data_IF_014229383560
#
_entry.id   IF_014229383560
#
_cell.length_a   1.000
_cell.length_b   1.000
_cell.length_c   1.000
_cell.angle_alpha   90.00
_cell.angle_beta   90.00
_cell.angle_gamma   90.00
#
_symmetry.space_group_name_H-M   'P 1'
#
loop_
_entity.id
_entity.type
_entity.pdbx_description
1 polymer ?
#
# COMPACT_ATOMS: atom_id res chain seq x y z
N UNK A 1 22.30 -37.54 -4.67
CA UNK A 1 23.09 -36.84 -3.59
C UNK A 1 22.90 -35.41 -3.83
N UNK A 2 23.12 -34.88 -4.74
CA UNK A 2 23.23 -33.20 -4.42
C UNK A 2 21.55 -32.28 -4.41
N UNK A 3 20.85 -33.23 -4.70
CA UNK A 3 19.41 -32.85 -4.64
C UNK A 3 18.57 -32.89 -3.68
N UNK A 4 19.06 -33.94 -2.95
CA UNK A 4 18.64 -35.30 -1.97
C UNK A 4 18.32 -34.06 -0.57
N UNK A 5 16.69 -33.87 -0.30
CA UNK A 5 16.14 -32.88 1.26
C UNK A 5 16.42 -33.86 2.00
N UNK A 6 17.53 -33.48 3.05
CA UNK A 6 17.05 -33.91 4.71
C UNK A 6 15.97 -34.02 5.29
N UNK A 7 15.89 -34.27 6.45
CA UNK A 7 14.40 -34.27 7.33
C UNK A 7 13.82 -32.29 7.18
N UNK A 8 14.80 -31.59 6.96
CA UNK A 8 14.07 -29.79 7.14
C UNK A 8 14.33 -29.90 5.66
N UNK A 9 13.98 -30.26 4.77
CA UNK A 9 14.11 -29.88 3.48
C UNK A 9 14.84 -29.37 3.06
N UNK A 10 16.31 -29.54 3.56
CA UNK A 10 17.12 -28.86 3.10
C UNK A 10 18.23 -29.53 2.26
N UNK A 11 19.17 -29.30 1.48
CA UNK A 11 19.78 -30.22 0.29
C UNK A 11 21.27 -29.47 0.84
N UNK A 12 22.04 -30.43 -0.05
CA UNK A 12 23.68 -30.12 0.63
C UNK A 12 23.93 -28.71 0.28
N UNK A 13 23.47 -27.73 -0.25
CA UNK A 13 23.77 -26.72 -0.65
C UNK A 13 22.63 -25.52 0.63
N UNK A 14 22.04 -25.91 1.15
CA UNK A 14 21.79 -24.71 2.23
C UNK A 14 22.62 -25.53 3.72
N UNK A 15 22.84 -26.43 3.83
CA UNK A 15 23.98 -27.00 4.93
C UNK A 15 25.37 -26.47 4.69
N UNK A 16 25.79 -26.51 3.69
CA UNK A 16 26.80 -25.48 2.93
C UNK A 16 26.68 -23.98 3.32
N UNK A 17 25.66 -23.61 2.80
CA UNK A 17 25.32 -21.96 3.25
C UNK A 17 25.20 -21.60 4.87
N UNK A 18 24.58 -22.33 5.65
CA UNK A 18 25.01 -22.64 7.07
C UNK A 18 26.46 -22.64 7.65
N UNK A 19 27.32 -23.03 7.34
CA UNK A 19 28.92 -23.96 7.65
C UNK A 19 29.86 -22.89 7.40
N UNK A 20 29.61 -22.13 6.29
CA UNK A 20 30.74 -21.18 5.44
C UNK A 20 31.90 -22.01 4.89
N UNK A 21 31.17 -22.64 3.86
CA UNK A 21 32.60 -23.55 3.16
C UNK A 21 32.20 -23.09 1.51
N UNK A 22 32.55 -21.60 1.57
CA UNK A 22 32.73 -21.19 0.49
C UNK A 22 33.06 -22.52 -0.88
N UNK A 23 34.57 -22.79 -0.53
CA UNK A 23 34.34 -23.79 -1.47
C UNK A 23 33.50 -24.86 -1.77
N UNK A 24 32.77 -25.40 -0.64
CA UNK A 24 31.86 -26.70 -0.72
C UNK A 24 30.24 -25.91 -1.73
N UNK A 25 29.99 -24.62 -1.48
CA UNK A 25 29.07 -23.81 -2.03
C UNK A 25 29.33 -23.72 -3.51
N UNK A 26 30.38 -23.31 -3.74
CA UNK A 26 30.90 -23.20 -5.48
C UNK A 26 31.38 -24.76 -5.86
N UNK A 27 31.52 -25.91 -5.51
CA UNK A 27 31.99 -27.00 -5.95
C UNK A 27 30.35 -27.93 -5.76
N UNK A 28 29.34 -27.67 -4.98
CA UNK A 28 28.11 -28.32 -5.51
C UNK A 28 27.14 -27.21 -6.66
N UNK A 29 27.46 -25.87 -6.50
CA UNK A 29 26.96 -25.07 -7.59
C UNK A 29 27.25 -25.55 -9.23
N UNK A 30 28.63 -25.63 -9.36
CA UNK A 30 29.52 -25.92 -10.48
C UNK A 30 29.04 -27.28 -10.90
N UNK A 31 28.62 -28.16 -10.12
CA UNK A 31 28.87 -29.88 -10.12
C UNK A 31 27.50 -30.07 -10.17
N UNK A 32 26.46 -29.14 -10.14
CA UNK A 32 25.09 -29.78 -10.21
C UNK A 32 24.72 -29.17 -11.25
N UNK A 33 23.87 -30.14 -12.18
CA UNK A 33 22.76 -30.29 -13.01
C UNK A 33 21.24 -28.82 -12.78
N UNK A 34 21.57 -29.28 -11.85
CA UNK A 34 20.08 -28.09 -11.44
C UNK A 34 20.68 -27.05 -10.84
N UNK A 35 21.70 -26.61 -10.98
CA UNK A 35 22.20 -25.11 -9.99
C UNK A 35 22.88 -24.70 -11.36
N UNK A 36 23.56 -25.01 -12.23
CA UNK A 36 24.39 -24.60 -13.57
C UNK A 36 24.29 -24.39 -14.61
N UNK A 37 22.72 -24.81 -15.23
CA UNK A 37 22.49 -25.12 -16.73
C UNK A 37 21.45 -24.61 -17.15
N UNK A 38 20.37 -23.76 -16.52
CA UNK A 38 18.87 -23.22 -16.91
C UNK A 38 19.31 -21.57 -16.88
N UNK A 39 19.09 -21.23 -18.29
CA UNK A 39 19.27 -19.68 -18.49
C UNK A 39 18.26 -18.96 -18.17
N UNK A 40 17.00 -19.52 -17.95
CA UNK A 40 15.70 -18.92 -17.98
C UNK A 40 15.09 -19.20 -16.44
N UNK A 41 15.77 -20.26 -15.58
CA UNK A 41 15.23 -20.22 -14.10
C UNK A 41 16.48 -21.17 -13.09
N UNK A 42 17.07 -20.38 -12.67
CA UNK A 42 17.63 -20.93 -11.38
C UNK A 42 16.79 -21.56 -10.13
N UNK A 43 16.76 -22.70 -9.65
CA UNK A 43 15.69 -23.36 -8.88
C UNK A 43 15.27 -22.78 -7.46
N UNK A 44 14.50 -22.46 -6.90
CA UNK A 44 13.71 -21.70 -6.13
C UNK A 44 13.57 -22.82 -4.95
N UNK A 45 14.94 -23.61 -4.92
CA UNK A 45 14.94 -24.53 -4.06
C UNK A 45 15.05 -24.01 -2.74
N UNK A 46 13.78 -24.21 -1.71
CA UNK A 46 13.54 -24.34 -0.31
C UNK A 46 13.91 -25.04 0.30
N UNK A 47 13.57 -25.37 1.80
CA UNK A 47 14.12 -25.45 2.68
C UNK A 47 12.08 -26.29 3.19
N UNK A 48 11.53 -26.53 3.69
CA UNK A 48 10.56 -27.01 4.63
C UNK A 48 9.82 -25.42 4.79
N UNK A 49 10.83 -24.62 5.89
CA UNK A 49 10.58 -23.28 6.55
C UNK A 49 10.33 -22.40 5.42
N UNK A 50 10.35 -22.65 3.94
CA UNK A 50 10.63 -22.04 2.51
C UNK A 50 11.69 -20.87 2.34
N UNK A 51 12.73 -21.32 3.37
CA UNK A 51 14.10 -20.83 3.42
C UNK A 51 15.12 -20.70 2.50
N UNK A 52 15.73 -19.83 1.44
CA UNK A 52 16.76 -20.18 0.46
C UNK A 52 18.14 -20.13 1.08
N UNK A 53 19.01 -20.66 0.24
CA UNK A 53 20.58 -20.78 0.82
C UNK A 53 21.09 -18.97 1.83
N UNK A 54 20.44 -18.09 0.63
CA UNK A 54 20.85 -17.08 1.39
C UNK A 54 20.15 -16.81 2.62
N UNK A 55 18.88 -16.78 2.85
CA UNK A 55 18.37 -16.74 4.40
C UNK A 55 19.25 -17.63 5.68
N UNK A 56 19.58 -18.75 4.95
CA UNK A 56 20.20 -19.47 5.84
C UNK A 56 22.04 -18.60 6.15
N UNK A 57 22.48 -18.47 4.81
CA UNK A 57 23.70 -17.70 5.05
C UNK A 57 23.65 -16.63 5.94
N UNK A 58 22.62 -15.89 5.71
CA UNK A 58 22.42 -14.56 6.51
C UNK A 58 21.83 -14.69 7.97
N UNK A 59 21.50 -15.52 8.36
CA UNK A 59 21.11 -16.15 9.43
C UNK A 59 22.58 -16.47 10.79
N UNK A 60 23.25 -17.38 9.80
CA UNK A 60 24.43 -17.64 10.13
C UNK A 60 25.77 -16.58 9.84
N UNK A 61 25.44 -15.65 9.54
CA UNK A 61 26.82 -14.41 10.04
C UNK A 61 27.66 -14.98 8.75
N UNK A 62 27.31 -15.78 7.27
CA UNK A 62 28.44 -16.49 6.36
C UNK A 62 28.37 -15.25 5.31
N UNK A 63 29.57 -14.25 5.33
CA UNK A 63 29.65 -13.17 4.44
C UNK A 63 29.98 -13.25 3.06
N UNK A 64 30.83 -14.15 3.05
CA UNK A 64 31.51 -14.77 1.76
C UNK A 64 30.43 -16.00 1.23
N UNK A 65 29.83 -16.60 1.63
CA UNK A 65 28.60 -17.13 1.08
C UNK A 65 27.50 -16.51 0.43
N UNK A 66 27.27 -15.12 1.07
CA UNK A 66 25.87 -14.34 0.99
C UNK A 66 26.39 -13.47 -0.32
N UNK A 67 27.65 -12.54 -0.22
CA UNK A 67 28.03 -12.21 -1.30
C UNK A 67 28.23 -13.13 -2.46
N UNK A 68 28.83 -14.01 -2.55
CA UNK A 68 29.04 -15.10 -3.83
C UNK A 68 27.68 -15.31 -4.05
N UNK A 69 26.67 -15.85 -3.02
CA UNK A 69 25.27 -16.65 -3.43
C UNK A 69 24.17 -15.66 -4.65
N UNK A 70 24.41 -14.48 -3.58
CA UNK A 70 24.09 -13.14 -4.44
C UNK A 70 24.77 -12.86 -5.77
N UNK A 71 25.87 -12.93 -5.90
CA UNK A 71 26.30 -12.54 -7.60
C UNK A 71 26.31 -13.56 -8.76
N UNK A 72 26.22 -14.67 -7.89
CA UNK A 72 26.11 -15.84 -8.91
C UNK A 72 25.02 -16.62 -9.14
N UNK A 73 24.15 -16.30 -8.01
CA UNK A 73 23.07 -16.27 -8.53
C UNK A 73 21.84 -15.08 -7.61
N UNK A 74 21.55 -14.25 -8.71
CA UNK A 74 20.45 -13.20 -8.38
C UNK A 74 19.12 -13.84 -8.34
N UNK A 75 18.75 -14.09 -7.02
CA UNK A 75 17.56 -14.75 -6.64
C UNK A 75 16.92 -13.10 -6.01
N UNK A 76 15.21 -12.98 -5.92
CA UNK A 76 14.74 -12.49 -5.24
C UNK A 76 15.25 -11.91 -4.00
N UNK A 77 16.28 -11.04 -3.36
CA UNK A 77 16.96 -10.11 -2.58
C UNK A 77 15.45 -10.04 -1.47
N UNK A 78 14.13 -9.41 -1.87
CA UNK A 78 13.12 -9.15 -1.35
C UNK A 78 12.28 -11.22 -0.74
N UNK A 79 12.81 -11.80 -1.58
CA UNK A 79 12.24 -13.35 -1.11
C UNK A 79 11.85 -13.23 0.45
N UNK A 80 10.91 -13.93 0.75
CA UNK A 80 10.18 -14.15 2.03
C UNK A 80 10.37 -15.54 2.61
N UNK A 81 10.98 -16.19 4.02
CA UNK A 81 10.58 -17.06 4.16
C UNK A 81 9.59 -17.73 4.91
N UNK A 82 8.82 -18.50 6.00
CA UNK A 82 7.70 -19.30 5.76
C UNK A 82 7.34 -17.83 7.38
N UNK A 83 8.21 -17.26 8.14
CA UNK A 83 7.59 -16.36 8.67
C UNK A 83 7.53 -15.09 8.06
N UNK A 84 7.62 -14.85 6.69
CA UNK A 84 7.73 -13.80 5.89
C UNK A 84 9.02 -12.82 6.33
N UNK A 85 10.37 -13.20 6.77
CA UNK A 85 11.56 -12.52 6.72
C UNK A 85 12.15 -12.94 5.36
N UNK A 86 12.83 -11.57 5.29
CA UNK A 86 13.79 -11.94 4.19
C UNK A 86 15.62 -12.25 4.89
N UNK A 87 16.54 -12.19 4.09
CA UNK A 87 18.08 -12.24 4.46
C UNK A 87 18.09 -11.02 5.37
N UNK A 88 17.96 -9.87 4.83
CA UNK A 88 17.96 -9.08 5.76
C UNK A 88 16.83 -9.08 7.09
N UNK A 89 15.73 -9.20 7.22
CA UNK A 89 15.56 -9.24 8.35
C UNK A 89 16.49 -10.26 9.92
N UNK A 90 16.82 -11.53 9.15
CA UNK A 90 17.07 -12.69 9.73
C UNK A 90 18.81 -11.83 9.91
N UNK A 91 19.86 -11.30 9.06
CA UNK A 91 21.18 -10.42 9.59
C UNK A 91 20.99 -9.22 10.54
N UNK A 92 19.76 -8.49 10.80
CA UNK A 92 19.44 -7.59 11.36
C UNK A 92 19.08 -8.11 13.12
N UNK A 93 18.22 -9.03 12.90
CA UNK A 93 17.83 -9.97 14.41
C UNK A 93 19.07 -10.50 15.18
N UNK A 94 20.02 -10.71 14.21
CA UNK A 94 21.02 -12.21 14.80
C UNK A 94 22.44 -11.13 15.01
N UNK A 95 22.33 -9.70 14.63
CA UNK A 95 23.34 -8.45 14.68
C UNK A 95 24.85 -8.46 13.68
N UNK A 96 24.61 -9.18 12.05
CA UNK A 96 25.51 -9.43 10.99
C UNK A 96 25.66 -8.32 10.02
N UNK A 97 26.21 -7.46 10.84
CA UNK A 97 26.82 -5.98 10.66
C UNK A 97 27.13 -5.84 8.85
N UNK A 98 28.19 -6.84 8.97
CA UNK A 98 29.14 -6.62 7.15
C UNK A 98 27.51 -6.94 6.53
N UNK A 99 26.59 -7.79 6.64
CA UNK A 99 25.68 -8.35 5.75
C UNK A 99 24.31 -7.89 5.96
N UNK A 100 24.03 -7.00 6.48
CA UNK A 100 23.68 -5.89 6.61
C UNK A 100 23.66 -4.81 5.78
N UNK A 101 24.84 -4.24 5.79
CA UNK A 101 25.40 -3.59 5.19
C UNK A 101 25.82 -3.84 3.44
N UNK A 102 26.19 -5.22 3.07
CA UNK A 102 25.80 -5.31 2.11
C UNK A 102 24.94 -5.41 1.20
N UNK A 103 23.91 -6.15 2.01
CA UNK A 103 22.25 -5.91 1.78
C UNK A 103 21.92 -4.59 1.50
N UNK A 104 21.85 -3.87 2.42
CA UNK A 104 21.49 -2.37 1.84
C UNK A 104 21.90 -1.96 0.82
N UNK A 105 23.52 -2.07 0.14
CA UNK A 105 23.63 -1.64 -0.70
C UNK A 105 23.52 -2.32 -2.24
N UNK A 106 22.89 -3.81 -1.74
CA UNK A 106 22.37 -4.09 -3.14
C UNK A 106 20.67 -3.74 -2.88
N UNK A 107 20.05 -2.53 -2.60
CA UNK A 107 19.11 -2.29 -2.45
C UNK A 107 17.94 -3.37 -1.97
N UNK A 108 18.10 -4.18 -1.02
CA UNK A 108 17.39 -4.68 -0.62
C UNK A 108 16.12 -4.01 0.68
N UNK A 109 14.63 -4.43 0.31
CA UNK A 109 13.95 -3.83 0.79
C UNK A 109 13.70 -3.74 2.34
N UNK A 110 13.56 -2.43 2.93
CA UNK A 110 13.70 -2.16 4.24
C UNK A 110 12.40 -1.96 4.75
N UNK A 111 11.39 -2.24 4.11
CA UNK A 111 9.69 -1.94 4.56
C UNK A 111 9.04 -3.14 4.04
N UNK A 112 9.73 -4.21 3.83
CA UNK A 112 9.03 -5.91 4.11
C UNK A 112 9.12 -5.80 5.81
N UNK A 113 8.13 -6.54 5.94
CA UNK A 113 7.50 -6.99 7.66
C UNK A 113 7.68 -8.83 7.67
N UNK A 114 7.56 -9.32 8.80
CA UNK A 114 7.67 -10.20 9.22
C UNK A 114 5.95 -10.72 9.73
N UNK A 115 5.93 -11.95 10.01
CA UNK A 115 4.33 -11.99 10.60
C UNK A 115 3.71 -11.60 11.98
N UNK A 116 4.81 -11.42 12.31
CA UNK A 116 4.48 -10.26 13.51
C UNK A 116 4.54 -8.56 13.48
N UNK A 117 4.61 -8.25 11.87
CA UNK A 117 4.31 -6.86 11.18
C UNK A 117 5.86 -6.05 11.62
N UNK A 118 7.24 -6.60 12.08
CA UNK A 118 8.16 -6.09 12.19
C UNK A 118 9.42 -5.90 10.92
N UNK A 119 9.17 -4.77 10.61
CA UNK A 119 10.52 -4.77 9.88
C UNK A 119 11.69 -5.05 10.14
N UNK A 120 13.27 -5.15 9.32
CA UNK A 120 14.27 -5.13 9.86
C UNK A 120 14.91 -4.21 11.16
N UNK A 121 14.36 -2.37 11.36
CA UNK A 121 14.49 -2.20 12.01
C UNK A 121 14.72 -2.52 13.24
N UNK A 122 12.72 -2.98 13.36
CA UNK A 122 12.07 -3.34 14.65
C UNK A 122 12.79 -4.99 15.17
N UNK A 123 13.31 -5.76 13.95
CA UNK A 123 13.89 -6.74 14.42
C UNK A 123 15.39 -6.08 14.92
N UNK A 124 16.23 -5.11 14.74
CA UNK A 124 17.31 -5.47 15.71
C UNK A 124 17.04 -4.49 16.68
N UNK A 125 16.45 -3.64 16.94
CA UNK A 125 15.76 -2.83 18.48
C UNK A 125 15.55 -3.82 19.50
N UNK A 126 14.19 -5.06 18.89
CA UNK A 126 13.86 -6.20 20.24
C UNK A 126 14.91 -7.00 20.65
N UNK A 127 16.03 -7.14 19.38
CA UNK A 127 17.19 -8.15 19.68
C UNK A 127 18.17 -7.38 19.77
N UNK A 128 18.20 -6.04 20.33
CA UNK A 128 19.47 -5.27 21.05
C UNK A 128 20.71 -4.83 20.15
N UNK A 129 20.32 -4.98 18.94
CA UNK A 129 21.44 -4.61 17.69
C UNK A 129 22.11 -3.63 18.23
N UNK A 130 22.81 -2.80 19.08
CA UNK A 130 22.82 -1.25 19.11
C UNK A 130 23.37 -1.09 17.39
N UNK A 131 24.73 -1.77 17.02
CA UNK A 131 25.80 -1.50 15.99
C UNK A 131 24.07 -1.73 14.27
N UNK A 132 23.69 -2.15 14.90
CA UNK A 132 22.66 -2.44 13.63
C UNK A 132 21.49 -1.16 13.60
N UNK A 133 21.08 -0.98 14.70
CA UNK A 133 20.84 0.26 14.65
C UNK A 133 20.97 1.54 14.31
N UNK A 134 22.08 2.10 14.61
CA UNK A 134 22.86 2.96 14.34
C UNK A 134 22.96 2.83 13.29
N UNK A 135 23.39 1.89 12.33
CA UNK A 135 23.63 1.98 10.74
C UNK A 135 22.32 2.35 10.08
N UNK A 136 21.29 1.56 10.48
CA UNK A 136 20.10 1.50 10.07
C UNK A 136 19.29 3.14 9.74
N UNK A 137 19.60 3.71 10.89
CA UNK A 137 19.53 4.86 10.94
C UNK A 137 20.14 6.06 10.97
N UNK A 138 21.47 5.79 9.86
CA UNK A 138 22.32 6.56 9.08
C UNK A 138 22.23 6.25 8.10
N UNK A 139 21.24 5.17 7.52
CA UNK A 139 20.74 4.74 6.23
C UNK A 139 19.93 5.92 5.39
N UNK A 140 19.73 5.97 4.37
CA UNK A 140 19.29 7.60 3.58
C UNK A 140 17.41 6.98 3.56
N UNK A 141 17.18 5.52 3.63
CA UNK A 141 15.57 5.12 4.09
C UNK A 141 15.39 4.87 5.06
N UNK A 142 16.07 5.21 6.35
CA UNK A 142 15.67 5.17 7.68
C UNK A 142 14.37 5.78 7.99
N UNK A 143 13.93 6.89 7.20
CA UNK A 143 12.48 7.14 7.36
C UNK A 143 11.64 6.67 7.51
N UNK A 144 11.88 5.81 5.83
CA UNK A 144 10.64 4.31 5.60
C UNK A 144 10.51 3.49 6.76
N UNK A 145 11.79 3.05 7.25
CA UNK A 145 11.88 2.26 8.67
C UNK A 145 11.19 2.55 9.73
N UNK A 146 11.42 3.83 9.91
CA UNK A 146 10.60 4.26 10.98
C UNK A 146 9.33 4.68 10.56
N UNK A 147 9.08 4.35 9.81
CA UNK A 147 6.78 4.40 9.27
C UNK A 147 6.22 2.61 9.57
N UNK A 148 6.99 2.22 10.69
CA UNK A 148 5.97 1.29 10.63
C UNK A 148 5.39 1.26 12.58
N UNK A 149 3.93 0.48 12.73
CA UNK A 149 3.35 0.08 13.67
C UNK A 149 2.62 -0.85 13.60
N UNK A 150 2.50 -1.47 15.42
CA UNK A 150 1.49 -2.80 15.52
C UNK A 150 0.80 -2.26 16.06
N UNK A 151 -0.49 -2.85 16.65
CA UNK A 151 -1.49 -2.91 17.50
C UNK A 151 -1.00 -3.74 18.39
N UNK A 152 -1.08 -2.93 19.86
CA UNK A 152 -0.94 -3.36 21.17
C UNK A 152 -2.14 -4.39 21.53
N UNK A 153 -1.72 -5.58 21.85
CA UNK A 153 -3.09 -6.41 22.01
C UNK A 153 -3.18 -5.65 23.48
N UNK A 154 -5.20 -6.19 23.18
CA UNK A 154 -6.10 -5.34 24.42
C UNK A 154 -6.34 -3.99 24.42
N UNK A 155 -5.81 -3.20 23.46
CA UNK A 155 -5.94 -2.03 23.40
C UNK A 155 -6.53 -0.78 22.42
N UNK A 156 -6.69 0.40 22.54
CA UNK A 156 -6.35 1.03 21.01
C UNK A 156 -5.04 1.53 20.92
N UNK A 157 -3.86 1.05 21.22
CA UNK A 157 -2.75 1.98 20.99
C UNK A 157 -1.49 1.47 20.28
N UNK A 158 -0.57 1.83 19.43
CA UNK A 158 0.23 1.30 18.73
C UNK A 158 1.38 1.41 19.24
N UNK A 159 2.34 0.66 19.02
CA UNK A 159 3.57 0.30 19.32
C UNK A 159 4.46 -0.06 18.06
N UNK A 160 5.21 1.42 18.03
CA UNK A 160 5.70 1.90 16.56
C UNK A 160 7.55 1.93 16.96
N UNK A 161 8.18 1.95 15.84
CA UNK A 161 9.48 1.63 16.38
C UNK A 161 10.14 3.08 17.01
N UNK A 162 10.20 4.27 17.16
CA UNK A 162 10.09 5.14 18.15
C UNK A 162 9.82 4.47 19.10
N UNK A 163 8.78 3.84 19.83
CA UNK A 163 8.22 3.55 21.13
C UNK A 163 9.21 2.59 21.26
N UNK A 164 9.47 1.41 20.55
CA UNK A 164 10.78 0.84 20.49
C UNK A 164 11.63 0.99 20.72
N UNK A 165 12.42 1.95 20.09
CA UNK A 165 13.74 2.69 20.68
C UNK A 165 14.09 3.63 22.12
N UNK A 166 12.59 4.18 22.33
CA UNK A 166 12.41 4.73 23.89
C UNK A 166 12.60 3.50 24.63
N UNK A 167 11.92 2.91 24.78
CA UNK A 167 12.28 1.63 25.85
C UNK A 167 12.92 0.61 25.44
N UNK A 168 13.70 0.59 24.05
CA UNK A 168 15.20 -0.51 24.37
C UNK A 168 16.58 0.16 24.35
N UNK A 169 16.58 1.41 23.64
CA UNK A 169 17.55 1.65 23.32
C UNK A 169 17.30 3.49 23.65
N UNK A 170 17.45 4.04 24.78
CA UNK A 170 16.97 5.31 25.09
C UNK A 170 18.59 6.09 24.51
N UNK A 171 19.49 5.99 24.56
CA UNK A 171 20.55 6.60 24.12
C UNK A 171 20.72 6.89 22.78
N UNK A 172 20.06 5.87 21.79
CA UNK A 172 19.98 5.93 20.74
C UNK A 172 19.06 6.83 20.05
N UNK A 173 18.10 6.45 20.90
CA UNK A 173 16.61 7.44 21.12
C UNK A 173 17.13 9.31 21.02
N UNK A 174 17.81 9.67 21.65
CA UNK A 174 18.40 11.06 22.17
C UNK A 174 18.82 11.37 20.48
N UNK A 175 20.19 10.42 20.44
CA UNK A 175 21.04 10.95 19.36
C UNK A 175 20.47 11.28 18.24
N UNK A 176 19.16 10.29 17.98
CA UNK A 176 18.27 10.58 16.98
C UNK A 176 17.59 12.04 16.92
N UNK A 177 17.44 12.27 17.42
CA UNK A 177 16.25 13.09 18.35
C UNK A 177 17.01 14.55 17.91
N UNK A 178 18.14 14.99 18.45
CA UNK A 178 19.29 15.66 18.33
C UNK A 178 19.94 15.93 16.86
N UNK A 179 19.88 14.62 16.53
CA UNK A 179 20.68 14.81 14.80
C UNK A 179 19.64 15.09 14.01
N UNK A 180 18.68 14.24 14.07
CA UNK A 180 17.66 13.96 12.68
C UNK A 180 16.32 14.96 12.74
N UNK A 181 16.26 15.07 13.95
CA UNK A 181 14.55 15.69 14.19
C UNK A 181 14.40 17.17 14.98
N UNK A 182 15.79 17.36 14.86
CA UNK A 182 15.95 18.80 14.95
C UNK A 182 16.28 19.68 13.93
N UNK A 183 15.55 20.67 13.62
CA UNK A 183 15.96 21.60 12.54
C UNK A 183 15.55 23.15 13.04
N UNK A 184 16.89 23.74 12.60
CA UNK A 184 17.22 25.29 13.34
C UNK A 184 16.45 26.05 11.78
N UNK A 185 16.01 27.50 12.30
CA UNK A 185 15.08 28.00 10.95
C UNK A 185 15.34 29.28 11.37
N UNK A 186 15.96 30.33 10.42
CA UNK A 186 16.26 31.91 10.31
C UNK A 186 17.87 31.26 10.27
N UNK A 187 18.02 33.17 9.99
CA UNK A 187 19.33 33.57 10.07
C UNK A 187 20.09 35.03 10.89
N UNK A 188 21.45 34.87 10.54
CA UNK A 188 21.87 36.26 10.85
C UNK A 188 21.09 37.42 10.99
N UNK A 189 20.58 37.56 9.97
CA UNK A 189 19.36 38.86 9.33
C UNK A 189 18.19 39.10 10.44
N UNK A 190 17.75 37.94 10.35
CA UNK A 190 15.97 37.91 10.97
C UNK A 190 16.33 37.94 12.50
N UNK A 191 17.76 37.94 13.20
CA UNK A 191 17.60 37.34 14.95
C UNK A 191 16.50 36.75 15.50
N UNK A 192 15.94 35.41 14.88
CA UNK A 192 15.28 34.47 15.35
C UNK A 192 15.71 33.53 15.04
N UNK A 193 16.89 33.06 15.92
CA UNK A 193 16.60 31.45 15.92
C UNK A 193 15.50 30.58 16.34
N UNK A 194 14.72 29.72 15.86
CA UNK A 194 13.70 29.19 15.88
C UNK A 194 14.02 27.84 15.58
N UNK A 195 14.47 27.24 16.61
CA UNK A 195 14.59 25.32 16.81
C UNK A 195 13.01 25.09 16.85
N UNK A 196 12.98 23.93 15.86
CA UNK A 196 12.12 23.41 15.18
C UNK A 196 12.17 21.12 15.35
N UNK A 197 11.45 21.27 16.26
CA UNK A 197 11.51 19.78 16.32
C UNK A 197 10.42 18.85 15.53
N UNK A 198 10.48 17.98 14.97
CA UNK A 198 9.47 17.11 13.91
C UNK A 198 9.13 16.17 14.83
N UNK A 199 7.79 15.99 15.04
CA UNK A 199 6.99 15.35 15.85
C UNK A 199 6.44 14.01 15.36
N UNK A 200 6.77 13.87 14.01
CA UNK A 200 5.92 12.88 12.96
C UNK A 200 5.73 11.45 14.18
N UNK A 201 6.99 11.08 14.25
CA UNK A 201 7.19 9.79 15.29
C UNK A 201 6.86 9.52 16.72
N UNK A 202 5.85 10.67 17.23
CA UNK A 202 6.25 10.74 19.01
C UNK A 202 4.53 10.37 19.03
N UNK A 203 3.43 11.49 18.60
CA UNK A 203 1.93 11.47 19.04
C UNK A 203 0.87 11.20 18.19
N UNK A 204 1.27 11.08 16.76
CA UNK A 204 0.49 11.47 15.23
C UNK A 204 -0.37 10.12 15.14
N UNK A 205 -1.50 10.07 16.18
CA UNK A 205 -2.55 8.73 16.08
C UNK A 205 -2.95 8.38 14.45
N UNK A 206 -3.14 9.24 13.72
CA UNK A 206 -3.42 9.37 12.58
C UNK A 206 -2.51 9.21 11.38
N UNK A 207 -1.27 9.02 11.68
CA UNK A 207 0.15 8.59 11.03
C UNK A 207 -0.01 7.16 11.68
N UNK A 208 0.16 6.61 12.98
CA UNK A 208 0.51 5.90 13.13
C UNK A 208 -0.32 4.62 13.32
N UNK A 209 -1.52 5.08 13.01
CA UNK A 209 -3.11 4.10 12.43
C UNK A 209 -2.50 4.04 10.82
N UNK A 210 -2.54 4.85 10.02
CA UNK A 210 -2.31 4.77 8.86
C UNK A 210 -0.95 3.75 8.63
N UNK A 211 0.46 3.78 8.85
CA UNK A 211 1.29 2.80 9.51
C UNK A 211 0.73 1.10 9.38
N UNK A 212 -0.10 1.38 10.83
CA UNK A 212 -0.55 -0.08 11.20
C UNK A 212 -1.64 -0.67 10.20
N UNK A 213 -2.26 0.18 9.00
CA UNK A 213 -3.15 -0.59 8.01
C UNK A 213 -2.58 -0.89 7.17
N UNK A 214 -1.35 -0.15 6.49
CA UNK A 214 -0.30 -0.67 5.90
C UNK A 214 0.37 -1.86 6.07
N UNK A 215 0.82 -2.17 7.33
CA UNK A 215 1.12 -3.01 7.87
C UNK A 215 0.51 -4.79 7.68
N UNK A 216 -1.42 -4.63 8.35
CA UNK A 216 -1.79 -5.32 8.03
C UNK A 216 -2.12 -5.95 6.60
N UNK A 217 -2.40 -4.76 5.57
CA UNK A 217 -2.31 -4.98 4.20
C UNK A 217 -1.57 -6.19 3.41
N UNK A 218 0.00 -6.12 3.74
CA UNK A 218 1.11 -6.66 3.41
C UNK A 218 0.96 -8.43 4.04
N UNK A 219 0.04 -9.06 5.19
CA UNK A 219 -0.07 -9.69 5.95
C UNK A 219 -1.04 -10.92 5.38
N UNK A 220 -2.13 -10.37 4.64
CA UNK A 220 -3.46 -11.38 4.07
C UNK A 220 -2.91 -11.78 2.36
N UNK A 221 -1.84 -12.00 1.70
CA UNK A 221 -1.43 -13.16 1.31
C UNK A 221 -0.72 -14.33 1.74
N UNK A 222 -1.10 -15.28 1.98
CA UNK A 222 -0.39 -16.54 2.61
C UNK A 222 -2.20 -17.76 3.25
N UNK A 223 -1.95 -18.43 2.11
CA UNK A 223 -2.98 -19.87 2.57
C UNK A 223 -3.17 -20.49 3.54
N UNK A 224 -4.63 -20.81 3.74
CA UNK A 224 -5.25 -22.05 4.31
C UNK A 224 -6.49 -22.59 3.41
N UNK A 225 -5.74 -23.88 3.40
CA UNK A 225 -6.73 -24.79 2.86
C UNK A 225 -7.94 -25.42 3.37
N UNK A 226 -8.58 -25.49 2.77
CA UNK A 226 -9.58 -26.60 1.98
C UNK A 226 -11.20 -26.37 1.36
N UNK A 227 -11.71 -27.16 0.29
CA UNK A 227 -12.17 -27.63 -0.26
C UNK A 227 -13.40 -26.99 -1.35
N UNK A 228 -13.14 -27.39 -2.39
CA UNK A 228 -13.80 -27.10 -3.73
C UNK A 228 -13.91 -25.72 -4.46
N UNK A 229 -12.63 -25.09 -4.81
CA UNK A 229 -12.39 -23.92 -5.93
C UNK A 229 -11.55 -24.28 -7.63
N UNK A 230 -11.53 -25.60 -7.01
CA UNK A 230 -10.30 -25.62 -8.57
C UNK A 230 -10.85 -26.31 -9.60
N UNK A 231 -12.61 -26.03 -9.50
CA UNK A 231 -12.96 -26.13 -10.90
C UNK A 231 -13.35 -25.03 -11.64
N UNK A 232 -13.36 -23.59 -10.88
CA UNK A 232 -13.75 -22.30 -11.47
C UNK A 232 -12.74 -21.65 -12.24
N UNK A 233 -11.38 -22.25 -11.55
CA UNK A 233 -10.37 -21.60 -12.50
C UNK A 233 -9.62 -22.00 -13.66
N UNK A 234 -10.38 -22.63 -14.00
CA UNK A 234 -10.27 -23.29 -15.46
C UNK A 234 -10.48 -22.52 -16.84
N UNK A 235 -11.84 -21.38 -16.18
CA UNK A 235 -11.92 -20.39 -17.05
C UNK A 235 -11.41 -19.03 -16.95
N UNK A 236 -9.97 -19.04 -15.83
CA UNK A 236 -9.17 -18.41 -15.59
C UNK A 236 -7.98 -18.51 -16.30
N UNK A 237 -7.62 -19.40 -16.83
CA UNK A 237 -6.72 -20.00 -17.05
C UNK A 237 -6.81 -20.44 -18.51
N UNK A 238 -7.21 -19.51 -19.56
CA UNK A 238 -7.59 -20.25 -20.64
C UNK A 238 -6.67 -18.44 -21.34
N UNK A 239 -5.72 -17.85 -20.67
CA UNK A 239 -5.21 -16.71 -21.34
C UNK A 239 -3.55 -16.90 -20.71
N UNK A 240 -2.95 -18.30 -21.06
CA UNK A 240 -1.06 -18.28 -20.84
C UNK A 240 -1.17 -16.65 -21.99
N UNK A 241 -0.08 -15.93 -21.33
CA UNK A 241 0.57 -14.61 -22.30
C UNK A 241 0.07 -13.25 -22.19
N UNK A 242 -0.64 -12.85 -21.02
CA UNK A 242 -1.13 -11.32 -20.63
C UNK A 242 -0.26 -11.09 -19.50
N UNK A 243 0.69 -9.92 -20.34
CA UNK A 243 1.04 -9.50 -19.37
C UNK A 243 0.29 -8.19 -18.85
N UNK A 244 0.09 -8.03 -17.62
CA UNK A 244 -0.53 -6.74 -16.90
C UNK A 244 0.11 -5.88 -17.27
N UNK A 245 -0.67 -4.45 -17.41
CA UNK A 245 -0.52 -3.09 -17.43
C UNK A 245 0.22 -2.58 -16.32
N UNK A 246 1.39 -2.24 -16.65
CA UNK A 246 2.14 -1.53 -15.30
C UNK A 246 1.33 -0.56 -14.53
N UNK A 247 1.80 -0.27 -13.35
CA UNK A 247 1.06 0.85 -12.75
C UNK A 247 1.45 2.05 -13.67
N UNK A 248 0.04 2.77 -13.52
CA UNK A 248 0.28 4.38 -13.92
C UNK A 248 0.09 4.57 -15.86
N UNK A 249 0.14 3.09 -16.07
CA UNK A 249 -0.22 2.99 -17.69
C UNK A 249 -1.60 3.12 -18.06
N UNK A 250 -2.10 3.70 -19.45
CA UNK A 250 -3.09 3.87 -19.34
C UNK A 250 -3.80 2.46 -20.11
N UNK A 251 -4.80 2.12 -19.18
CA UNK A 251 -4.99 0.51 -19.82
C UNK A 251 -6.25 0.99 -21.02
N UNK A 252 -7.58 1.84 -20.95
CA UNK A 252 -7.97 2.77 -22.06
C UNK A 252 -9.13 3.99 -21.89
N UNK A 253 -9.59 3.79 -22.81
CA UNK A 253 -10.48 5.27 -22.96
C UNK A 253 -11.72 5.10 -23.13
N UNK A 254 -12.56 5.26 -22.12
CA UNK A 254 -13.81 4.93 -22.23
C UNK A 254 -14.71 5.67 -23.13
N UNK A 255 -15.61 5.29 -24.00
CA UNK A 255 -16.91 5.68 -24.91
C UNK A 255 -16.82 7.35 -24.39
N UNK A 256 -17.31 7.01 -23.15
CA UNK A 256 -17.32 8.63 -22.78
C UNK A 256 -15.88 9.60 -22.78
N UNK A 257 -15.16 9.37 -23.34
CA UNK A 257 -13.59 10.02 -23.78
C UNK A 257 -12.97 10.34 -22.35
N UNK A 258 -12.77 9.16 -21.30
CA UNK A 258 -12.35 9.16 -20.20
C UNK A 258 -11.32 8.31 -19.96
N UNK A 259 -9.73 8.37 -19.76
CA UNK A 259 -9.20 7.47 -19.81
C UNK A 259 -8.90 6.63 -18.26
N UNK A 260 -8.92 5.68 -18.18
CA UNK A 260 -8.88 4.57 -17.09
C UNK A 260 -7.06 4.07 -17.19
N UNK A 261 -7.17 4.11 -15.78
CA UNK A 261 -5.09 4.20 -15.51
C UNK A 261 -5.32 2.19 -14.56
N UNK A 262 -4.20 1.88 -15.01
CA UNK A 262 -3.85 0.60 -14.28
C UNK A 262 -3.26 0.74 -12.68
N UNK A 263 -4.32 0.42 -11.93
CA UNK A 263 -3.21 0.17 -10.63
C UNK A 263 -2.68 -0.94 -10.35
N UNK A 264 -1.88 -1.36 -11.58
CA UNK A 264 -1.30 -2.54 -11.46
C UNK A 264 -1.54 -3.89 -11.24
N UNK A 265 -1.76 -4.21 -9.94
CA UNK A 265 -2.54 -5.26 -9.56
C UNK A 265 -4.05 -4.82 -8.61
N UNK A 266 -5.04 -5.95 -8.23
CA UNK A 266 -6.17 -5.58 -7.23
C UNK A 266 -5.42 -4.96 -5.73
N UNK A 267 -4.48 -5.47 -5.34
CA UNK A 267 -3.96 -5.21 -3.84
C UNK A 267 -3.35 -3.76 -3.72
N UNK A 268 -3.16 -2.99 -5.21
CA UNK A 268 -2.27 -2.32 -4.70
C UNK A 268 -3.03 -0.67 -4.22
N UNK A 269 -2.31 -0.28 -3.74
CA UNK A 269 -3.06 1.26 -3.57
C UNK A 269 -1.55 2.16 -3.43
N UNK A 270 -1.43 3.18 -4.28
CA UNK A 270 -0.35 4.40 -4.62
C UNK A 270 -0.30 5.12 -3.06
N UNK A 271 -1.24 4.93 -2.23
CA UNK A 271 -1.55 6.58 -1.53
C UNK A 271 -0.84 7.99 -1.91
N UNK A 272 -1.02 8.16 -3.36
CA UNK A 272 -0.64 9.37 -4.00
C UNK A 272 -2.48 9.71 -4.13
N UNK A 273 -2.68 11.16 -3.87
CA UNK A 273 -4.23 11.88 -3.80
C UNK A 273 -3.81 12.18 -5.41
N UNK A 274 -4.70 12.20 -6.09
CA UNK A 274 -5.26 12.68 -7.23
C UNK A 274 -5.86 14.24 -6.83
N UNK A 275 -5.22 15.25 -7.98
CA UNK A 275 -5.96 16.49 -8.30
C UNK A 275 -5.87 16.89 -9.45
N UNK A 276 -7.26 17.05 -9.65
CA UNK A 276 -6.96 18.01 -10.91
C UNK A 276 -7.97 19.49 -10.51
N UNK A 277 -6.80 20.18 -11.38
CA UNK A 277 -6.95 21.73 -11.05
C UNK A 277 -7.75 22.46 -9.60
N UNK A 278 -6.52 21.97 -8.71
CA UNK A 278 -6.96 21.69 -7.19
C UNK A 278 -8.16 20.90 -6.50
N UNK A 279 -8.57 20.18 -7.13
CA UNK A 279 -10.24 19.66 -6.74
C UNK A 279 -9.79 18.02 -6.57
N UNK A 280 -10.03 17.49 -5.33
CA UNK A 280 -9.60 16.09 -5.06
C UNK A 280 -10.37 15.35 -6.19
N UNK A 281 -10.18 14.14 -6.63
CA UNK A 281 -10.06 13.12 -7.01
C UNK A 281 -10.53 11.98 -6.57
N UNK A 282 -9.90 11.36 -5.86
CA UNK A 282 -9.04 10.40 -4.92
C UNK A 282 -8.29 9.57 -4.93
N UNK A 283 -7.81 8.46 -4.78
CA UNK A 283 -6.44 8.09 -4.39
C UNK A 283 -6.41 7.24 -5.89
N UNK A 284 -5.15 7.77 -6.30
CA UNK A 284 -4.91 7.12 -7.90
C UNK A 284 -4.65 5.75 -7.67
N UNK A 285 -4.87 4.70 -8.19
CA UNK A 285 -5.90 4.75 -9.49
C UNK A 285 -7.10 4.29 -9.39
N UNK A 286 -7.82 4.35 -7.66
CA UNK A 286 -8.58 3.72 -7.05
C UNK A 286 -9.94 3.66 -7.71
N UNK A 287 -11.23 2.71 -8.33
CA UNK A 287 -12.18 2.99 -8.64
C UNK A 287 -13.25 4.13 -8.14
N UNK A 288 -13.23 4.49 -7.10
CA UNK A 288 -13.75 5.98 -6.59
C UNK A 288 -13.33 6.85 -7.03
N UNK A 289 -11.52 7.01 -7.66
CA UNK A 289 -10.84 7.88 -8.03
C UNK A 289 -11.75 7.94 -9.36
N UNK A 290 -11.35 7.34 -10.47
CA UNK A 290 -12.41 7.20 -11.44
C UNK A 290 -13.53 7.33 -11.66
N UNK A 291 -13.98 7.17 -10.67
CA UNK A 291 -15.93 7.40 -10.89
C UNK A 291 -16.46 9.05 -10.40
N UNK A 292 -15.68 9.53 -9.44
CA UNK A 292 -15.25 11.22 -9.25
C UNK A 292 -14.69 11.62 -10.46
N UNK A 293 -13.39 11.18 -10.74
CA UNK A 293 -13.10 11.90 -11.85
C UNK A 293 -13.70 12.06 -13.61
N UNK A 294 -14.42 11.21 -13.29
CA UNK A 294 -15.59 10.61 -15.06
C UNK A 294 -16.52 11.90 -14.35
N UNK A 295 -16.91 11.59 -13.19
CA UNK A 295 -18.30 13.02 -12.88
C UNK A 295 -17.82 14.04 -13.21
N UNK A 296 -16.37 14.31 -12.77
CA UNK A 296 -15.65 16.16 -12.87
C UNK A 296 -15.53 16.19 -14.15
N UNK A 297 -14.70 15.22 -15.24
CA UNK A 297 -14.85 15.63 -16.68
C UNK A 297 -15.80 16.02 -17.48
N UNK A 298 -17.16 14.67 -17.16
CA UNK A 298 -18.50 14.36 -18.02
C UNK A 298 -19.39 15.46 -17.68
N UNK A 299 -19.56 16.24 -16.04
CA UNK A 299 -20.70 16.53 -15.74
C UNK A 299 -20.13 17.81 -15.02
N UNK A 300 -19.17 18.57 -14.58
CA UNK A 300 -18.59 19.46 -13.86
C UNK A 300 -19.08 19.58 -12.63
N UNK A 301 -19.08 18.36 -12.26
CA UNK A 301 -19.40 18.28 -10.73
C UNK A 301 -18.61 16.87 -10.03
N UNK A 302 -18.46 16.31 -8.87
CA UNK A 302 -18.12 15.86 -8.31
C UNK A 302 -19.32 15.56 -6.73
N UNK A 303 -19.10 14.49 -6.38
CA UNK A 303 -19.73 13.54 -4.98
C UNK A 303 -18.30 14.22 -3.97
N UNK A 304 -19.00 13.79 -2.50
CA UNK A 304 -18.19 13.84 -1.34
C UNK A 304 -17.69 12.68 -1.23
N UNK A 305 -16.38 13.01 0.00
CA UNK A 305 -15.45 11.94 0.25
C UNK A 305 -16.05 10.96 0.51
N UNK A 306 -15.57 9.58 0.51
CA UNK A 306 -16.14 8.25 1.15
C UNK A 306 -14.98 7.70 0.98
N UNK A 307 -14.88 6.67 1.89
CA UNK A 307 -13.66 5.71 2.20
C UNK A 307 -13.77 4.45 1.66
N UNK A 308 -15.02 4.16 1.45
CA UNK A 308 -14.61 2.57 0.00
C UNK A 308 -16.22 2.99 -0.96
N UNK A 309 -16.01 2.16 -2.34
CA UNK A 309 -16.68 2.68 -2.94
C UNK A 309 -18.10 2.03 -2.92
N UNK A 310 -18.75 1.47 -2.03
CA UNK A 310 -19.71 0.87 -1.35
C UNK A 310 -20.37 1.85 -0.24
N UNK A 311 -19.78 3.02 -0.23
CA UNK A 311 -20.15 4.10 0.68
C UNK A 311 -21.16 5.26 -0.27
N UNK A 312 -20.43 5.02 -1.38
CA UNK A 312 -21.34 5.85 -2.59
C UNK A 312 -22.71 5.58 -2.74
N UNK A 313 -23.38 4.28 -2.30
CA UNK A 313 -24.59 3.59 -2.14
C UNK A 313 -25.56 3.90 -0.91
N UNK A 314 -24.70 4.20 0.20
CA UNK A 314 -25.30 4.31 1.68
C UNK A 314 -24.93 5.81 2.03
N UNK A 315 -24.13 7.15 1.27
CA UNK A 315 -24.39 7.98 2.19
C UNK A 315 -24.14 9.04 1.10
N UNK A 316 -24.12 8.81 -0.33
CA UNK A 316 -24.25 10.01 -1.70
C UNK A 316 -25.80 9.84 -1.92
N UNK A 317 -25.95 11.30 -1.98
CA UNK A 317 -27.25 11.30 -2.37
C UNK A 317 -27.52 12.29 -3.52
N UNK A 318 -26.44 13.11 -3.85
CA UNK A 318 -26.20 14.20 -4.49
C UNK A 318 -24.98 14.10 -5.13
N UNK A 319 -24.66 15.10 -6.42
CA UNK A 319 -23.41 15.46 -7.08
C UNK A 319 -23.86 17.10 -6.50
N UNK A 320 -22.44 17.37 -6.51
CA UNK A 320 -22.40 18.88 -6.32
C UNK A 320 -21.49 19.50 -7.72
N UNK A 321 -22.47 20.50 -8.28
CA UNK A 321 -21.59 21.69 -9.24
C UNK A 321 -20.24 21.97 -8.78
N UNK A 322 -18.70 22.59 -9.47
CA UNK A 322 -17.97 22.63 -8.55
C UNK A 322 -17.98 24.17 -8.70
N UNK A 323 -18.39 24.86 -9.79
CA UNK A 323 -18.41 26.44 -9.61
C UNK A 323 -19.84 27.04 -8.72
N UNK A 324 -20.86 26.65 -8.81
CA UNK A 324 -22.05 27.27 -8.44
C UNK A 324 -22.55 26.55 -6.91
N UNK A 325 -22.33 25.01 -6.84
CA UNK A 325 -22.46 24.18 -5.75
C UNK A 325 -23.95 24.14 -5.94
N UNK A 326 -24.32 23.62 -6.70
CA UNK A 326 -25.86 23.45 -6.84
C UNK A 326 -25.86 21.89 -6.85
N UNK A 327 -26.71 21.55 -6.04
CA UNK A 327 -26.80 19.92 -6.15
C UNK A 327 -27.64 19.26 -7.01
N UNK A 328 -27.16 18.40 -7.41
CA UNK A 328 -27.79 17.40 -8.50
C UNK A 328 -28.31 15.99 -7.81
N UNK A 329 -29.51 15.76 -7.59
CA UNK A 329 -29.82 14.73 -6.86
C UNK A 329 -29.49 13.39 -7.52
N UNK A 330 -29.47 11.86 -6.95
CA UNK A 330 -29.02 11.04 -7.61
C UNK A 330 -30.48 9.94 -6.82
N UNK A 331 -30.68 9.23 -7.90
CA UNK A 331 -31.61 7.88 -7.91
C UNK A 331 -30.87 6.47 -7.95
N UNK A 332 -31.62 6.32 -6.94
CA UNK A 332 -30.62 4.20 -6.54
C UNK A 332 -31.64 3.69 -6.99
N UNK A 333 -31.23 2.38 -7.66
CA UNK A 333 -32.63 1.78 -8.66
C UNK A 333 -32.07 0.44 -7.90
N UNK A 334 -32.26 -0.22 -7.34
CA UNK A 334 -31.76 -1.37 -6.92
C UNK A 334 -31.71 -2.55 -8.02
N UNK A 335 -30.85 -4.11 -7.79
CA UNK A 335 -30.62 -4.73 -8.91
C UNK A 335 -32.18 -5.61 -8.80
N UNK A 336 -32.47 -5.51 -9.87
CA UNK A 336 -33.98 -6.37 -9.84
C UNK A 336 -35.09 -4.69 -9.98
N UNK A 337 -34.90 -3.64 -10.43
CA UNK A 337 -35.63 -2.53 -10.64
C UNK A 337 -36.49 -2.73 -11.85
N UNK A 338 -37.71 -1.88 -11.78
CA UNK A 338 -38.63 -2.17 -12.50
C UNK A 338 -37.99 -1.16 -14.22
N UNK A 339 -36.79 -0.14 -13.53
CA UNK A 339 -36.12 0.76 -14.63
C UNK A 339 -35.11 0.11 -15.52
N UNK A 340 -34.98 0.38 -16.36
CA UNK A 340 -33.71 -0.27 -17.02
C UNK A 340 -32.35 0.32 -16.77
N UNK A 341 -31.32 -0.37 -16.64
CA UNK A 341 -30.34 0.39 -16.58
C UNK A 341 -30.05 1.99 -17.68
N UNK A 342 -29.40 2.66 -17.26
CA UNK A 342 -29.23 3.62 -17.84
C UNK A 342 -27.76 4.18 -18.32
N UNK A 343 -27.25 4.89 -19.14
CA UNK A 343 -25.81 5.39 -19.42
C UNK A 343 -25.68 6.38 -18.55
N UNK A 344 -24.22 6.63 -18.03
CA UNK A 344 -24.17 8.04 -17.62
C UNK A 344 -24.39 7.95 -16.08
N UNK A 345 -24.56 6.77 -15.49
CA UNK A 345 -24.79 6.03 -14.27
C UNK A 345 -23.96 5.22 -13.36
N UNK A 346 -23.89 5.02 -12.32
CA UNK A 346 -22.62 4.48 -11.25
C UNK A 346 -23.37 3.47 -11.01
N UNK A 347 -22.64 2.09 -11.52
CA UNK A 347 -23.01 0.68 -10.60
C UNK A 347 -22.23 0.21 -9.51
N UNK A 348 -23.11 -0.31 -8.35
CA UNK A 348 -22.10 -0.43 -7.32
C UNK A 348 -21.97 -1.88 -6.96
N UNK A 349 -21.16 -2.39 -6.42
CA UNK A 349 -21.43 -3.90 -5.61
C UNK A 349 -20.88 -3.39 -4.22
N UNK A 350 -21.14 -4.33 -3.63
CA UNK A 350 -21.61 -4.25 -1.87
C UNK A 350 -19.86 -4.73 -1.51
N UNK A 351 -20.17 -4.24 -0.39
CA UNK A 351 -19.15 -5.03 0.43
C UNK A 351 -18.91 -6.52 0.47
N UNK A 352 -17.85 -7.49 -0.17
CA UNK A 352 -18.03 -8.63 -0.69
C UNK A 352 -17.12 -9.12 -0.30
N UNK A 353 -16.44 -10.46 0.07
CA UNK A 353 -14.98 -11.32 0.74
C UNK A 353 -13.93 -10.69 -0.10
N UNK A 354 -13.91 -10.73 -1.90
CA UNK A 354 -13.24 -10.02 -2.22
C UNK A 354 -12.99 -8.69 -2.97
N UNK A 355 -14.38 -7.88 -2.22
CA UNK A 355 -14.32 -6.64 -2.48
C UNK A 355 -14.67 -6.08 -0.92
N UNK A 356 -13.90 -5.56 -0.14
CA UNK A 356 -13.89 -5.55 1.03
C UNK A 356 -14.57 -4.04 1.52
N UNK A 357 -14.01 -3.23 0.08
CA UNK A 357 -14.53 -1.69 0.32
C UNK A 357 -15.66 -1.36 -0.64
N UNK A 358 -16.12 -2.42 -1.73
CA UNK A 358 -17.65 -2.74 -2.52
C UNK A 358 -16.46 -2.36 -3.93
N UNK A 359 -17.12 -2.10 -4.72
CA UNK A 359 -16.75 -1.17 -6.07
C UNK A 359 -17.75 -0.64 -6.98
N UNK A 360 -16.95 0.43 -7.40
CA UNK A 360 -17.79 1.32 -8.23
C UNK A 360 -17.39 1.36 -10.20
N UNK A 361 -18.37 1.14 -10.61
CA UNK A 361 -18.17 1.37 -11.94
C UNK A 361 -18.95 2.23 -12.77
N UNK A 362 -18.74 2.90 -13.91
CA UNK A 362 -19.54 3.78 -14.43
C UNK A 362 -20.40 3.07 -16.13
N UNK A 363 -21.51 2.66 -16.29
CA UNK A 363 -22.42 2.09 -16.72
C UNK A 363 -22.19 3.42 -18.07
N UNK A 364 -21.64 3.05 -19.17
CA UNK A 364 -20.95 3.49 -20.41
C UNK A 364 -21.81 3.75 -21.38
N UNK A 365 -22.01 2.37 -21.81
CA UNK A 365 -23.55 1.99 -22.76
C UNK A 365 -24.63 0.86 -22.87
N UNK A 366 -25.67 0.98 -22.38
CA UNK A 366 -26.77 0.36 -22.34
C UNK A 366 -27.13 -0.22 -23.60
N UNK A 367 -26.81 -1.56 -23.63
CA UNK A 367 -27.16 -1.94 -25.08
C UNK A 367 -28.55 -2.91 -24.54
N UNK A 368 -29.05 -3.84 -26.13
CA UNK A 368 -30.26 -4.51 -25.67
C UNK A 368 -30.15 -5.69 -24.85
N UNK A 369 -29.33 -5.94 -24.28
CA UNK A 369 -29.35 -7.59 -22.99
C UNK A 369 -28.08 -7.24 -22.24
N UNK A 370 -27.20 -6.17 -22.67
CA UNK A 370 -26.04 -5.78 -21.95
C UNK A 370 -25.75 -4.39 -21.44
N UNK A 371 -24.93 -4.33 -20.44
CA UNK A 371 -24.15 -2.58 -20.14
C UNK A 371 -23.18 -2.91 -20.86
N UNK A 372 -21.90 -2.16 -20.94
CA UNK A 372 -20.65 -1.19 -21.25
C UNK A 372 -20.88 -0.49 -20.04
N UNK A 373 -19.39 -1.27 -19.08
CA UNK A 373 -18.76 -0.18 -17.88
C UNK A 373 -17.55 0.15 -18.36
N UNK A 374 -17.14 1.11 -17.45
CA UNK A 374 -15.92 1.75 -17.46
C UNK A 374 -14.98 1.93 -15.97
N UNK A 375 -14.36 1.03 -15.67
CA UNK A 375 -13.26 1.50 -14.20
C UNK A 375 -12.25 0.73 -14.34
N UNK A 376 -11.50 1.01 -12.91
CA UNK A 376 -10.30 0.85 -12.59
C UNK A 376 -10.14 -0.12 -11.55
N UNK A 377 -9.17 -0.89 -11.32
CA UNK A 377 -8.98 -1.17 -9.97
C UNK A 377 -9.74 -2.46 -9.59
N UNK A 378 -10.14 -3.09 -11.17
CA UNK A 378 -10.75 -4.38 -11.12
C UNK A 378 -10.01 -5.66 -12.16
N UNK A 379 -9.80 -4.95 -13.67
CA UNK A 379 -9.16 -5.35 -14.11
C UNK A 379 -7.87 -4.64 -14.57
N UNK A 380 -6.61 -5.42 -14.96
CA UNK A 380 -5.43 -4.59 -15.44
C UNK A 380 -4.83 -4.92 -16.57
N UNK A 381 -5.72 -5.36 -17.66
CA UNK A 381 -4.98 -5.72 -18.71
C UNK A 381 -5.84 -4.55 -19.69
N UNK A 382 -4.87 -4.15 -20.58
CA UNK A 382 -5.03 -3.24 -21.73
C UNK A 382 -6.41 -3.30 -21.96
N UNK A 383 -7.60 -2.43 -22.54
CA UNK A 383 -8.95 -2.60 -22.97
C UNK A 383 -8.63 -2.56 -24.36
N UNK A 384 -9.44 -3.93 -24.92
CA UNK A 384 -9.64 -3.71 -26.42
C UNK A 384 -10.28 -2.94 -27.10
N UNK A 385 -11.69 -2.31 -26.69
CA UNK A 385 -12.28 -1.47 -26.78
C UNK A 385 -12.76 -0.18 -25.69
N UNK A 386 -13.72 0.73 -26.01
CA UNK A 386 -13.89 1.94 -25.02
C UNK A 386 -14.74 1.21 -23.64
N UNK A 387 -14.35 0.55 -23.28
CA UNK A 387 -14.55 -0.06 -22.59
C UNK A 387 -14.10 -1.82 -21.58
N UNK A 388 -14.38 -1.53 -19.94
CA UNK A 388 -13.92 -2.62 -19.49
C UNK A 388 -14.23 -3.86 -19.36
N UNK A 389 -15.69 -3.54 -19.28
CA UNK A 389 -16.19 -5.11 -19.54
C UNK A 389 -17.78 -4.53 -20.24
N UNK A 390 -18.39 -5.72 -20.66
CA UNK A 390 -19.80 -6.18 -21.06
C UNK A 390 -20.50 -6.59 -19.92
N UNK A 391 -21.02 -6.58 -19.56
CA UNK A 391 -22.07 -7.24 -18.14
C UNK A 391 -23.27 -7.66 -18.63
N UNK A 392 -23.89 -8.79 -18.61
CA UNK A 392 -25.63 -9.28 -19.03
C UNK A 392 -26.44 -8.54 -18.32
N UNK A 393 -27.46 -8.11 -18.78
CA UNK A 393 -28.51 -8.19 -18.01
C UNK A 393 -29.68 -8.85 -18.07
N UNK A 394 -30.85 -9.20 -17.49
CA UNK A 394 -32.32 -9.77 -17.69
C UNK A 394 -33.30 -9.16 -17.46
N UNK A 395 -34.20 -9.01 -18.41
CA UNK A 395 -36.00 -8.58 -17.51
C UNK A 395 -36.90 -10.01 -17.23
N UNK A 396 -37.05 -10.23 -16.18
CA UNK A 396 -38.00 -11.61 -15.44
C UNK A 396 -38.66 -10.63 -14.86
N UNK A 397 -39.88 -10.81 -14.71
CA UNK A 397 -41.18 -10.53 -14.48
C UNK A 397 -41.19 -9.17 -13.83
N UNK A 398 -41.20 -8.02 -15.34
CA UNK A 398 -40.89 -6.85 -15.18
C UNK A 398 -39.71 -6.28 -14.65
N UNK A 399 -38.53 -6.50 -14.38
CA UNK A 399 -37.78 -6.09 -13.40
C UNK A 399 -36.47 -6.39 -14.24
N UNK A 400 -35.31 -5.67 -14.05
CA UNK A 400 -34.24 -5.79 -14.77
C UNK A 400 -33.29 -6.10 -13.80
N UNK A 401 -32.79 -7.44 -14.02
CA UNK A 401 -31.29 -8.06 -13.04
C UNK A 401 -30.15 -7.73 -14.19
N UNK A 402 -29.05 -7.00 -13.50
CA UNK A 402 -27.75 -7.05 -13.83
C UNK A 402 -26.76 -8.32 -13.63
N UNK A 403 -26.15 -9.45 -14.42
CA UNK A 403 -25.73 -10.37 -13.88
C UNK A 403 -23.80 -10.15 -13.65
N UNK A 404 -23.61 -10.21 -12.72
CA UNK A 404 -21.91 -10.19 -12.72
C UNK A 404 -21.52 -11.60 -11.67
N UNK A 405 -20.30 -11.97 -11.31
CA UNK A 405 -20.27 -13.07 -10.65
C UNK A 405 -19.95 -12.62 -9.46
N UNK A 406 -19.97 -11.39 -9.19
CA UNK A 406 -20.11 -10.66 -7.74
C UNK A 406 -21.40 -10.26 -7.85
N UNK A 407 -22.26 -9.99 -6.47
CA UNK A 407 -23.16 -9.25 -6.12
C UNK A 407 -23.28 -7.69 -6.35
N UNK A 408 -24.47 -7.15 -6.99
CA UNK A 408 -24.76 -6.25 -7.28
C UNK A 408 -25.61 -5.09 -6.46
N UNK A 409 -25.21 -4.42 -5.81
CA UNK A 409 -26.35 -3.34 -5.26
C UNK A 409 -27.72 -2.78 -6.09
N UNK A 410 -26.66 -2.36 -7.34
CA UNK A 410 -27.53 -1.94 -8.21
C UNK A 410 -27.00 -0.43 -9.04
N UNK A 411 -27.97 0.41 -9.18
CA UNK A 411 -27.53 1.34 -10.16
C UNK A 411 -27.62 2.85 -9.38
N UNK A 412 -26.83 3.75 -9.74
CA UNK A 412 -27.49 5.30 -9.30
C UNK A 412 -27.44 6.17 -10.61
N UNK A 413 -28.41 6.64 -10.19
CA UNK A 413 -28.93 7.76 -11.95
C UNK A 413 -28.53 9.12 -11.35
N UNK A 414 -27.62 10.04 -12.13
CA UNK A 414 -27.63 11.45 -11.61
C UNK A 414 -28.91 11.90 -12.53
N UNK A 415 -29.88 12.29 -11.83
CA UNK A 415 -30.93 13.12 -12.42
C UNK A 415 -30.72 14.56 -12.54
N UNK A 416 -29.93 14.41 -13.93
CA UNK A 416 -29.37 15.75 -14.59
C UNK A 416 -30.36 16.49 -15.81
N UNK A 417 -31.20 15.42 -15.99
CA UNK A 417 -31.82 15.50 -17.33
C UNK A 417 -31.07 16.32 -18.29
N UNK A 418 -29.96 15.55 -19.11
CA UNK A 418 -29.08 15.82 -19.77
C UNK A 418 -28.49 17.29 -19.75
N UNK A 419 -28.25 17.96 -18.90
CA UNK A 419 -28.09 19.70 -18.49
C UNK A 419 -26.81 19.76 -18.41
N UNK A 420 -26.44 19.00 -17.42
CA UNK A 420 -24.55 18.68 -17.28
C UNK A 420 -23.97 18.28 -18.18
N UNK A 421 -22.98 19.80 -18.57
CA UNK A 421 -22.35 19.52 -19.43
C UNK A 421 -20.48 19.20 -18.99
N UNK A 422 -19.73 18.29 -20.21
CA UNK A 422 -18.60 18.23 -20.12
C UNK A 422 -17.96 19.49 -19.75
N UNK A 423 -16.64 19.04 -18.43
CA UNK A 423 -15.77 20.27 -17.85
C UNK A 423 -15.34 21.31 -19.33
N UNK A 424 -15.59 22.38 -19.22
CA UNK A 424 -14.83 23.71 -20.03
C UNK A 424 -13.95 24.66 -19.87
N UNK A 425 -13.33 25.01 -20.84
CA UNK A 425 -12.09 25.99 -20.29
C UNK A 425 -12.51 26.87 -19.81
N UNK A 426 -13.65 27.81 -20.15
CA UNK A 426 -13.91 28.96 -19.03
C UNK A 426 -14.51 28.23 -17.50
N UNK A 427 -14.82 26.77 -17.25
CA UNK A 427 -14.92 26.59 -15.76
C UNK A 427 -14.01 26.04 -15.31
N UNK A 428 -12.89 25.71 -16.01
CA UNK A 428 -11.37 25.25 -15.36
C UNK A 428 -10.80 26.51 -15.02
N UNK A 429 -10.56 28.21 -15.96
CA UNK A 429 -10.15 29.32 -15.77
C UNK A 429 -10.71 29.91 -14.52
N UNK A 430 -12.07 29.81 -14.41
CA UNK A 430 -13.35 30.05 -13.20
C UNK A 430 -12.75 29.18 -11.54
N UNK A 431 -12.02 28.09 -12.03
CA UNK A 431 -11.58 27.25 -10.71
C UNK A 431 -10.44 27.95 -10.54
N UNK A 432 -9.76 28.01 -11.47
CA UNK A 432 -7.91 28.70 -10.76
C UNK A 432 -7.96 29.97 -10.31
N UNK A 433 -8.87 30.69 -10.98
CA UNK A 433 -8.89 32.14 -10.39
C UNK A 433 -9.39 32.09 -8.65
N UNK A 434 -10.65 31.61 -9.06
CA UNK A 434 -10.89 31.12 -7.62
C UNK A 434 -9.92 30.17 -5.68
N UNK A 435 -9.18 29.62 -6.89
CA UNK A 435 -8.29 28.53 -6.04
C UNK A 435 -7.20 29.95 -5.91
N UNK A 436 -6.45 30.34 -6.07
CA UNK A 436 -5.57 31.97 -6.00
C UNK A 436 -5.88 32.67 -5.16
N UNK A 437 -6.79 33.30 -5.49
CA UNK A 437 -7.40 33.99 -4.20
C UNK A 437 -7.70 33.43 -2.68
N UNK A 438 -7.86 32.20 -3.21
CA UNK A 438 -8.21 31.79 -1.26
C UNK A 438 -6.70 31.59 -0.69
N UNK A 439 -5.25 31.55 -1.51
CA UNK A 439 -4.31 31.55 -1.10
C UNK A 439 -3.59 33.02 -0.57
N UNK A 440 -4.56 33.75 -1.14
CA UNK A 440 -3.87 35.62 -0.81
C UNK A 440 -4.86 35.86 0.63
N UNK A 441 -5.89 35.57 1.23
CA UNK A 441 -6.72 35.82 2.13
C UNK A 441 -6.46 34.27 3.25
N UNK A 442 -5.65 33.94 3.57
CA UNK A 442 -5.09 33.75 4.97
C UNK A 442 -3.89 33.79 5.38
N UNK A 443 -3.89 35.37 5.21
CA UNK A 443 -3.08 35.73 6.56
C UNK A 443 -4.16 36.44 7.70
N UNK A 444 -4.17 36.04 8.84
CA UNK A 444 -4.50 36.65 9.78
C UNK A 444 -5.56 35.38 10.35
N UNK A 445 -4.72 35.70 11.98
CA UNK A 445 -5.87 35.17 13.32
C UNK A 445 -5.22 34.02 13.63
N UNK A 446 -3.80 33.37 14.42
CA UNK A 446 -4.15 33.00 15.91
C UNK A 446 -4.80 33.38 17.12
N UNK A 447 -4.61 33.29 18.47
CA UNK A 447 -4.99 31.97 19.13
C UNK A 447 -6.05 31.20 19.81
N UNK A 448 -5.74 30.13 20.48
CA UNK A 448 -5.70 29.93 22.04
C UNK A 448 -5.70 28.11 22.41
N UNK A 449 -4.21 28.09 22.90
CA UNK A 449 -3.96 26.97 24.13
C UNK A 449 -4.44 25.55 24.22
N UNK A 450 -3.62 23.98 24.22
CA UNK A 450 -3.66 23.69 24.86
C UNK A 450 -1.79 22.73 24.90
N UNK A 451 -0.92 23.08 24.73
CA UNK A 451 0.07 22.39 24.30
C UNK A 451 1.46 22.48 25.19
N UNK A 452 1.24 23.43 25.79
CA UNK A 452 3.28 24.03 26.54
C UNK A 452 3.34 23.43 27.85
N UNK A 453 1.80 22.95 28.56
CA UNK A 453 2.30 21.95 29.48
C UNK A 453 2.65 20.70 29.61
N UNK A 454 2.95 20.31 27.95
CA UNK A 454 3.01 18.08 28.29
C UNK A 454 4.21 18.32 27.75
N UNK A 455 5.07 19.35 26.93
CA UNK A 455 5.91 19.30 26.87
C UNK A 455 6.95 20.12 27.83
N UNK A 456 7.00 20.63 28.76
CA UNK A 456 7.66 20.92 30.04
C UNK A 456 7.75 19.79 30.94
N UNK A 457 6.22 19.43 30.95
CA UNK A 457 6.78 17.51 31.38
C UNK A 457 7.38 16.43 31.15
N UNK A 458 7.78 16.29 29.78
CA UNK A 458 8.53 15.44 29.14
C UNK A 458 10.05 15.77 29.24
N UNK A 459 10.19 17.37 29.15
CA UNK A 459 11.80 17.63 29.92
C UNK A 459 12.26 17.29 30.47
N UNK A 460 10.93 17.68 31.64
CA UNK A 460 11.71 17.54 33.17
C UNK A 460 11.55 15.97 33.27
N UNK A 461 10.69 15.40 32.86
CA UNK A 461 10.38 13.90 33.07
C UNK A 461 11.87 13.15 32.28
N UNK A 462 12.35 13.23 31.40
CA UNK A 462 13.61 13.46 31.20
C UNK A 462 14.55 13.70 31.29
N UNK A 463 14.69 14.97 31.91
CA UNK A 463 16.12 15.55 32.85
C UNK A 463 16.02 15.27 34.30
N UNK A 464 15.21 14.54 34.96
CA UNK A 464 15.25 13.89 36.52
C UNK A 464 15.28 12.60 36.39
N UNK A 465 16.78 11.83 35.69
CA UNK A 465 16.65 10.61 36.45
C UNK A 465 17.37 10.39 37.93
N UNK A 466 16.15 10.14 38.46
CA UNK A 466 16.78 10.32 39.95
C UNK A 466 15.34 10.88 40.60
N UNK A 467 14.22 9.63 40.84
CA UNK A 467 12.97 9.27 41.71
C UNK A 467 12.36 8.85 41.15
N UNK A 468 11.87 7.41 41.59
CA UNK A 468 10.80 6.50 40.86
C UNK A 468 11.01 5.53 40.71
N UNK A 469 11.64 4.53 41.30
CA UNK A 469 11.62 3.23 41.21
C UNK A 469 10.02 2.99 42.03
N UNK A 470 9.49 2.71 42.11
CA UNK A 470 7.88 2.03 42.33
C UNK A 470 7.19 3.11 41.36
N UNK A 471 6.10 2.11 40.65
CA UNK A 471 4.78 2.09 40.44
C UNK A 471 4.86 1.16 39.15
N UNK A 472 4.04 0.36 39.31
CA UNK A 472 3.72 -0.76 39.45
C UNK A 472 3.00 -1.38 38.18
N UNK A 473 3.13 -2.46 37.63
CA UNK A 473 2.16 -3.80 37.59
C UNK A 473 1.58 -3.85 36.35
#
# INVERSE_FOLDING_TARGET
MVSEKNRRGRTALHEASETDCLKRIKFLWENSTIYSKSLDKLPLILDDSLSTCLHIAAAAGKFEAVEWLFKEAPHDLNRVDMNKRTALHLACQYGHKKIVEYLLKQRASVTLRDYQLYNCLELAIVNHRRDIVELLLAHESWHEMMCNAQLIEGTSAYDTPMRKLIRHMPYVTVDLLTKKLKRTVGGKEQQVFKTIYDYEFFEDEFKVKKWHLQAKSSQSKGFSIKLSYSQLLKERQSSNDKKLAPYNSILGVASSNVAAYSNGNDSYISYEDSYLYGIYMGIKWQCVEYARRWTFLRKSSVFERVIGANDIWNQIYYIEKVLDKEKIPLKKHSNGSPNRPINESYLIYPIQKDMPYGHVAIIVDVLKHSIRIAEQNFYFNYWKMNYSREIPYRFINNLYYIEDIYQIYGWIEIQDHKQLKPLDKLTIQTIKIKNEKKFDLVSSSEPKNNIYYFLLLIVLFLSNFKFYEHIFL
#
